data_IF_037984175425
#
_entry.id   IF_037984175425
#
_cell.length_a   1.000
_cell.length_b   1.000
_cell.length_c   1.000
_cell.angle_alpha   90.00
_cell.angle_beta   90.00
_cell.angle_gamma   90.00
#
_symmetry.space_group_name_H-M   'P 1'
#
loop_
_entity.id
_entity.type
_entity.pdbx_description
1 polymer ?
#
# COMPACT_ATOMS: atom_id res chain seq x y z
N UNK A 1 -47.51 -16.50 4.67
CA UNK A 1 -46.16 -16.17 5.67
C UNK A 1 -45.14 -16.02 4.99
N UNK A 2 -45.10 -15.11 4.76
CA UNK A 2 -43.75 -13.94 3.59
C UNK A 2 -42.58 -14.04 4.76
N UNK A 3 -41.53 -15.10 4.24
CA UNK A 3 -40.38 -15.46 4.60
C UNK A 3 -39.65 -14.28 4.03
N UNK A 4 -39.18 -13.08 4.75
CA UNK A 4 -37.93 -12.06 4.12
C UNK A 4 -37.14 -12.56 4.08
N UNK A 5 -36.57 -13.31 3.28
CA UNK A 5 -34.69 -13.51 2.92
C UNK A 5 -34.21 -12.32 2.74
N UNK A 6 -34.03 -11.81 3.83
CA UNK A 6 -32.77 -10.57 3.59
C UNK A 6 -31.54 -11.05 2.86
N UNK A 7 -31.43 -11.50 1.49
CA UNK A 7 -30.13 -11.38 1.30
C UNK A 7 -29.12 -10.69 1.94
N UNK A 8 -28.16 -11.96 2.97
CA UNK A 8 -27.01 -11.13 3.25
C UNK A 8 -26.15 -10.78 2.12
N UNK A 9 -26.31 -8.80 2.10
CA UNK A 9 -25.21 -8.05 1.55
C UNK A 9 -23.63 -8.68 2.18
N UNK A 10 -22.71 -9.20 1.32
CA UNK A 10 -21.82 -9.32 2.03
C UNK A 10 -20.63 -8.28 1.79
N UNK A 11 -20.06 -7.89 3.21
CA UNK A 11 -19.81 -6.92 3.76
C UNK A 11 -18.67 -6.82 3.11
N UNK A 12 -18.44 -5.15 2.10
CA UNK A 12 -17.86 -4.80 1.29
C UNK A 12 -16.44 -4.09 1.88
N UNK A 13 -16.38 -3.72 2.96
CA UNK A 13 -15.44 -3.46 4.31
C UNK A 13 -14.57 -5.17 4.58
N UNK A 14 -13.07 -5.00 4.52
CA UNK A 14 -12.83 -6.62 4.89
C UNK A 14 -12.48 -6.45 6.91
N UNK A 15 -12.90 -7.54 7.24
CA UNK A 15 -12.85 -7.39 8.53
C UNK A 15 -10.96 -7.95 8.94
N UNK A 16 -11.10 -6.60 9.22
CA UNK A 16 -9.44 -6.30 9.80
C UNK A 16 -9.26 -6.60 11.28
N UNK A 17 -8.48 -8.00 11.87
CA UNK A 17 -7.81 -7.72 13.26
C UNK A 17 -6.50 -7.03 13.09
N UNK A 18 -6.74 -5.95 14.03
CA UNK A 18 -5.54 -5.07 13.85
C UNK A 18 -4.23 -5.21 15.03
N UNK A 19 -3.14 -6.28 13.97
CA UNK A 19 -2.12 -6.13 13.98
C UNK A 19 -1.11 -4.67 13.75
N UNK A 20 0.31 -5.03 14.98
CA UNK A 20 1.19 -4.04 14.44
C UNK A 20 1.49 -3.70 12.85
N UNK A 21 1.80 -5.29 12.25
CA UNK A 21 2.06 -5.38 11.25
C UNK A 21 1.57 -4.60 9.98
N UNK A 22 -0.19 -4.68 10.37
CA UNK A 22 -1.48 -4.51 9.31
C UNK A 22 -1.19 -2.70 9.60
N UNK A 23 -0.73 -2.54 11.14
CA UNK A 23 -0.73 -0.59 11.34
C UNK A 23 0.38 0.05 10.45
N UNK A 24 1.39 -0.82 10.65
CA UNK A 24 2.65 -0.42 9.69
C UNK A 24 2.30 -0.49 8.21
N UNK A 25 1.27 -1.27 7.46
CA UNK A 25 1.42 -1.14 6.03
C UNK A 25 0.63 -0.09 5.87
N UNK A 26 -0.70 0.81 6.51
CA UNK A 26 -1.09 1.92 6.67
C UNK A 26 -0.51 3.05 6.32
N UNK A 27 0.12 3.05 8.00
CA UNK A 27 1.15 4.29 8.06
C UNK A 27 2.05 4.53 7.40
N UNK A 28 3.08 3.02 7.13
CA UNK A 28 4.15 3.66 6.29
C UNK A 28 3.49 4.14 4.54
N UNK A 29 2.48 3.05 4.60
CA UNK A 29 1.91 3.21 2.80
C UNK A 29 1.09 4.79 2.47
N UNK A 30 0.45 5.30 3.66
CA UNK A 30 0.08 6.67 3.81
C UNK A 30 1.72 7.75 3.49
N UNK A 31 2.49 7.42 4.78
CA UNK A 31 3.30 8.59 4.65
C UNK A 31 4.25 8.71 3.05
N UNK A 32 4.81 7.40 2.88
CA UNK A 32 5.15 7.33 1.28
C UNK A 32 4.29 7.75 0.23
N UNK A 33 3.14 7.58 0.41
CA UNK A 33 2.27 8.22 -0.60
C UNK A 33 2.16 9.26 -0.63
N UNK A 34 2.14 10.22 0.41
CA UNK A 34 2.17 11.70 0.92
C UNK A 34 3.15 12.03 0.38
N UNK A 35 4.73 11.50 0.98
CA UNK A 35 6.11 12.12 0.40
C UNK A 35 5.98 12.19 -1.27
N UNK A 36 5.71 11.21 -1.90
CA UNK A 36 5.28 11.19 -3.35
C UNK A 36 4.69 11.93 -3.83
N UNK A 37 3.17 12.19 -3.42
CA UNK A 37 2.55 13.67 -4.23
C UNK A 37 3.32 14.74 -3.72
N UNK A 38 3.07 15.33 -2.70
CA UNK A 38 4.37 16.28 -2.13
C UNK A 38 5.71 16.61 -3.59
N UNK A 39 6.52 15.54 -3.49
CA UNK A 39 7.21 15.31 -4.79
C UNK A 39 7.16 15.82 -5.58
N UNK A 40 5.91 14.88 -6.44
CA UNK A 40 5.46 15.88 -7.32
C UNK A 40 4.78 16.94 -7.81
N UNK A 41 4.30 17.61 -6.47
CA UNK A 41 3.73 18.79 -6.38
C UNK A 41 5.40 19.74 -6.70
N UNK A 42 6.25 19.45 -5.60
CA UNK A 42 7.16 20.73 -5.77
C UNK A 42 7.59 20.55 -6.91
N UNK A 43 8.45 19.19 -7.45
CA UNK A 43 8.88 18.97 -8.79
C UNK A 43 8.63 19.66 -9.66
N UNK A 44 6.74 19.78 -10.55
CA UNK A 44 6.07 19.45 -11.47
C UNK A 44 6.27 18.56 -12.18
N UNK A 45 6.63 17.12 -11.31
CA UNK A 45 6.99 15.74 -11.95
C UNK A 45 5.95 14.64 -12.07
N UNK A 46 5.12 14.85 -12.97
CA UNK A 46 3.46 14.02 -12.98
C UNK A 46 3.82 12.42 -12.93
N UNK A 47 5.09 11.83 -12.39
CA UNK A 47 5.63 10.64 -12.13
C UNK A 47 5.13 10.29 -11.00
N UNK A 48 5.67 10.96 -10.12
CA UNK A 48 5.74 11.22 -8.59
C UNK A 48 4.19 11.37 -8.03
N UNK A 49 3.47 12.24 -8.72
CA UNK A 49 1.97 12.17 -8.09
C UNK A 49 1.16 11.13 -8.69
N UNK A 50 1.61 10.93 -9.57
CA UNK A 50 0.78 9.06 -10.10
C UNK A 50 0.62 7.99 -9.39
N UNK A 51 2.85 8.04 -9.07
CA UNK A 51 3.05 6.37 -7.99
C UNK A 51 2.58 6.98 -6.98
N UNK A 52 2.73 8.49 -5.73
CA UNK A 52 1.54 8.42 -4.51
C UNK A 52 0.16 8.60 -4.51
N UNK A 53 -0.58 8.63 -5.86
CA UNK A 53 -1.79 8.29 -5.83
C UNK A 53 -2.30 6.94 -5.56
N UNK A 54 -1.53 6.03 -6.78
CA UNK A 54 -1.85 4.86 -7.17
C UNK A 54 -1.16 3.70 -5.97
N UNK A 55 -0.25 4.09 -5.04
CA UNK A 55 0.27 3.50 -3.69
C UNK A 55 -0.82 3.85 -2.55
N UNK A 56 -1.44 5.24 -2.83
CA UNK A 56 -2.89 5.92 -1.90
C UNK A 56 -4.27 4.32 -2.12
N UNK A 57 -4.39 4.60 -3.69
CA UNK A 57 -5.22 3.69 -4.07
C UNK A 57 -5.19 2.20 -3.50
N UNK A 58 -3.92 1.76 -3.42
CA UNK A 58 -3.81 0.39 -2.64
C UNK A 58 -4.16 0.60 -1.06
N UNK A 59 -4.00 1.35 -0.24
CA UNK A 59 -4.50 1.61 0.95
C UNK A 59 -5.52 1.65 1.04
N UNK A 60 -6.69 1.99 0.41
CA UNK A 60 -7.74 2.21 0.39
C UNK A 60 -8.56 0.82 -0.08
N UNK A 61 -7.45 0.32 -0.93
CA UNK A 61 -8.12 -0.99 -1.39
C UNK A 61 -7.68 -1.98 -0.28
N UNK A 62 -6.93 -2.30 0.64
CA UNK A 62 -6.53 -2.66 1.73
C UNK A 62 -7.84 -2.89 2.54
N UNK A 63 -8.56 -1.66 2.39
CA UNK A 63 -9.98 -2.02 3.77
C UNK A 63 -10.80 -2.38 2.62
N UNK A 64 -10.80 -3.17 1.67
CA UNK A 64 -12.04 -3.85 0.86
C UNK A 64 -12.16 -5.36 1.21
N UNK A 65 -12.83 -5.91 0.67
CA UNK A 65 -12.75 -7.38 0.36
C UNK A 65 -12.51 -8.14 -0.63
N UNK A 66 -11.22 -7.17 -1.66
CA UNK A 66 -10.81 -7.50 -3.21
C UNK A 66 -9.16 -7.62 -2.35
N UNK A 67 -8.69 -7.51 -1.06
CA UNK A 67 -7.95 -7.85 -0.50
C UNK A 67 -7.51 -9.16 -0.62
N UNK A 68 -6.13 -9.43 -1.61
CA UNK A 68 -5.84 -10.74 -1.65
C UNK A 68 -4.25 -10.83 -1.19
N UNK A 69 -3.71 -11.77 -0.37
CA UNK A 69 -2.12 -11.62 -0.15
C UNK A 69 -1.06 -11.50 -0.84
N UNK A 70 -1.14 -12.01 -1.87
CA UNK A 70 -0.90 -11.51 -3.30
C UNK A 70 -0.66 -10.38 -3.62
N UNK A 71 -1.65 -9.34 -3.37
CA UNK A 71 -1.67 -7.81 -3.30
C UNK A 71 -0.48 -7.21 -2.73
N UNK A 72 0.29 -8.19 -1.73
CA UNK A 72 1.37 -7.89 -0.62
C UNK A 72 2.46 -8.04 -1.57
N UNK A 73 2.75 -8.46 -2.70
CA UNK A 73 3.75 -8.68 -3.20
C UNK A 73 3.77 -7.76 -4.55
N UNK A 74 2.28 -7.68 -5.21
CA UNK A 74 1.90 -6.24 -5.66
C UNK A 74 2.94 -4.84 -5.51
N UNK A 75 2.51 -5.25 -4.11
CA UNK A 75 3.18 -3.97 -3.14
C UNK A 75 4.48 -3.73 -2.88
N UNK A 76 5.17 -4.75 -3.06
CA UNK A 76 6.27 -4.83 -2.84
C UNK A 76 7.24 -4.40 -4.25
N UNK A 77 6.74 -4.95 -5.74
CA UNK A 77 7.05 -4.90 -6.31
C UNK A 77 6.69 -2.85 -7.10
N UNK A 78 5.47 -2.55 -6.71
CA UNK A 78 5.05 -1.54 -6.53
C UNK A 78 6.07 -0.25 -6.18
N UNK A 79 6.63 -0.69 -4.78
CA UNK A 79 7.20 0.44 -3.58
C UNK A 79 8.80 0.19 -4.16
N UNK A 80 9.02 -0.91 -4.65
CA UNK A 80 10.51 -1.14 -5.05
C UNK A 80 10.25 -0.16 -6.58
N UNK A 81 9.34 -0.09 -7.42
CA UNK A 81 9.30 0.77 -8.30
C UNK A 81 9.53 1.98 -8.23
N UNK A 82 8.57 2.70 -7.05
CA UNK A 82 8.63 3.77 -6.54
C UNK A 82 10.28 4.33 -5.86
N UNK A 83 10.86 3.42 -5.70
CA UNK A 83 12.60 4.41 -5.35
C UNK A 83 13.07 4.05 -6.66
N UNK A 84 13.13 2.57 -7.77
CA UNK A 84 13.52 2.77 -8.11
C UNK A 84 13.66 4.49 -8.90
N UNK A 85 11.99 4.76 -9.55
CA UNK A 85 11.91 6.08 -10.29
C UNK A 85 12.61 7.35 -9.51
N UNK A 86 12.69 7.03 -8.17
CA UNK A 86 13.13 8.22 -7.77
C UNK A 86 14.64 8.21 -7.88
N UNK A 87 15.33 7.37 -7.76
CA UNK A 87 17.14 7.32 -7.76
C UNK A 87 17.00 7.64 -9.23
N UNK A 88 16.34 7.51 -10.39
CA UNK A 88 16.48 7.59 -11.90
C UNK A 88 16.09 8.96 -12.43
N UNK A 89 14.88 9.71 -11.57
CA UNK A 89 14.31 11.49 -11.59
C UNK A 89 15.63 12.03 -11.26
N UNK A 90 16.88 11.77 -10.06
CA UNK A 90 17.85 12.63 -9.82
C UNK A 90 17.39 14.00 -9.27
N UNK A 91 16.22 13.51 -8.09
CA UNK A 91 15.40 15.16 -7.97
C UNK A 91 16.48 15.63 -7.04
N UNK A 92 15.85 17.28 -6.81
CA UNK A 92 16.33 17.94 -6.14
C UNK A 92 16.16 17.46 -4.63
N UNK A 93 15.75 16.49 -3.99
CA UNK A 93 15.28 16.41 -3.08
C UNK A 93 15.55 14.99 -2.64
N UNK A 94 17.05 15.04 -2.48
CA UNK A 94 17.92 14.12 -2.03
C UNK A 94 17.62 13.37 -0.88
N UNK A 95 17.58 14.08 0.53
CA UNK A 95 17.47 13.77 1.68
C UNK A 95 16.21 13.20 2.19
N UNK A 96 14.87 13.85 0.91
CA UNK A 96 13.46 13.52 1.39
C UNK A 96 13.82 12.22 0.68
N UNK A 97 14.19 11.81 -0.30
CA UNK A 97 14.22 10.60 -1.03
C UNK A 97 15.21 9.83 -0.07
N UNK A 98 16.04 9.50 0.74
CA UNK A 98 16.47 8.82 1.92
C UNK A 98 15.86 8.90 3.02
N UNK A 99 14.48 9.09 3.11
CA UNK A 99 13.67 9.23 4.39
C UNK A 99 12.36 8.29 3.54
N UNK A 100 12.07 8.35 2.76
CA UNK A 100 11.21 7.81 2.23
C UNK A 100 12.10 6.60 1.71
N UNK A 101 13.12 6.62 1.22
CA UNK A 101 13.33 4.89 0.89
C UNK A 101 13.59 4.35 2.51
N UNK A 102 13.54 4.66 3.36
CA UNK A 102 13.93 3.92 4.32
C UNK A 102 12.13 3.85 4.97
N UNK A 103 11.77 4.69 4.86
CA UNK A 103 9.94 4.29 5.45
C UNK A 103 9.37 3.49 4.10
N UNK A 104 9.85 3.26 2.89
CA UNK A 104 9.60 2.01 1.93
C UNK A 104 10.15 0.55 2.25
N UNK A 105 11.35 0.34 2.63
CA UNK A 105 11.65 -0.63 3.12
C UNK A 105 11.48 -1.22 4.34
N UNK A 106 10.76 -0.19 5.03
CA UNK A 106 9.94 -0.86 6.18
C UNK A 106 8.47 -0.88 5.72
N UNK A 107 8.25 -0.49 4.69
CA UNK A 107 7.04 -0.97 3.70
C UNK A 107 7.08 -2.45 3.08
N UNK A 108 8.41 -2.43 2.24
CA UNK A 108 8.49 -4.37 1.89
C UNK A 108 8.55 -5.01 2.56
N UNK A 109 9.43 -4.53 3.76
CA UNK A 109 9.81 -5.80 4.90
C UNK A 109 8.32 -6.62 5.45
N UNK A 110 7.45 -5.13 5.47
CA UNK A 110 5.97 -5.41 6.35
C UNK A 110 4.97 -6.24 5.09
N UNK A 111 5.23 -5.56 3.98
CA UNK A 111 4.23 -6.73 3.03
C UNK A 111 5.18 -8.19 2.69
N UNK A 112 6.05 -8.61 3.45
CA UNK A 112 7.27 -9.57 2.20
C UNK A 112 6.46 -10.48 3.80
N UNK A 113 6.59 -9.89 5.03
CA UNK A 113 6.25 -10.36 6.97
C UNK A 113 4.71 -10.60 6.46
N UNK A 114 3.25 -9.97 5.94
CA UNK A 114 1.95 -10.52 5.78
C UNK A 114 1.73 -11.49 4.67
N UNK A 115 2.36 -11.48 3.59
CA UNK A 115 2.50 -12.45 2.93
C UNK A 115 2.64 -13.31 2.84
N UNK A 116 4.13 -14.02 3.85
CA UNK A 116 4.35 -15.13 4.47
C UNK A 116 3.06 -15.43 5.51
N UNK A 117 2.60 -14.69 6.33
CA UNK A 117 1.65 -15.17 7.43
C UNK A 117 0.24 -15.84 7.00
N UNK A 118 -0.48 -14.50 5.53
CA UNK A 118 -1.74 -14.60 5.12
C UNK A 118 -1.94 -15.68 4.36
N UNK A 119 -0.69 -15.73 3.54
CA UNK A 119 -0.44 -16.92 2.65
C UNK A 119 -0.49 -18.32 2.96
N UNK A 120 -0.14 -18.59 4.16
CA UNK A 120 -0.04 -20.09 4.71
C UNK A 120 -1.66 -20.38 5.43
N UNK A 121 -2.53 -19.03 5.59
CA UNK A 121 -3.82 -19.62 6.61
C UNK A 121 -4.63 -20.07 4.81
N UNK A 122 -4.67 -19.83 3.72
CA UNK A 122 -5.54 -19.74 2.74
C UNK A 122 -5.45 -21.37 2.23
N UNK A 123 -6.55 -22.39 2.56
CA UNK A 123 -6.50 -23.33 1.79
C UNK A 123 -6.18 -23.58 0.68
N UNK A 124 -5.44 -24.73 0.15
CA UNK A 124 -5.26 -24.80 -1.47
C UNK A 124 -6.94 -25.34 -2.27
#
# INVERSE_FOLDING_TARGET
MSRNDITPTRPVRRPIEWTPARVLVVVLGVITSGLHVYAGFVTGQTEFLLMGAGLFAGVIVFFTVFWNPVLYLIGVIYVTTLVTVWILNGTRLSALGVVDGIVQLGLIVTFLYLFAIENREQPA
#
